data_IF_705970685614
#
_entry.id   IF_705970685614
#
_cell.length_a   1.000
_cell.length_b   1.000
_cell.length_c   1.000
_cell.angle_alpha   90.00
_cell.angle_beta   90.00
_cell.angle_gamma   90.00
#
_symmetry.space_group_name_H-M   'P 1'
#
loop_
_entity.id
_entity.type
_entity.pdbx_description
1 polymer ?
#
# COMPACT_ATOMS: atom_id res chain seq x y z
N UNK A 1 11.17 28.03 10.67
CA UNK A 1 10.08 26.70 10.29
C UNK A 1 10.41 25.55 10.50
N UNK A 2 9.46 25.50 11.83
CA UNK A 2 9.62 23.82 12.00
C UNK A 2 10.01 23.03 11.29
N UNK A 3 10.64 21.72 11.09
CA UNK A 3 10.99 21.05 10.30
C UNK A 3 9.62 19.97 10.89
N UNK A 4 8.94 19.52 9.47
CA UNK A 4 8.11 18.60 9.68
C UNK A 4 8.30 17.21 9.60
N UNK A 5 7.98 16.47 9.96
CA UNK A 5 8.16 14.95 10.12
C UNK A 5 6.98 14.34 9.49
N UNK A 6 7.41 13.22 8.96
CA UNK A 6 6.67 12.07 8.35
C UNK A 6 6.69 10.68 8.84
N UNK A 7 6.03 10.07 8.68
CA UNK A 7 5.71 8.67 8.78
C UNK A 7 5.86 7.99 7.67
N UNK A 8 7.08 7.00 6.68
CA UNK A 8 6.88 6.23 4.95
C UNK A 8 6.31 5.40 5.45
N UNK A 9 5.44 4.46 5.70
CA UNK A 9 4.57 3.48 5.99
C UNK A 9 4.69 2.27 4.72
N UNK A 10 5.68 1.09 4.61
CA UNK A 10 5.71 0.53 3.58
C UNK A 10 4.18 -0.77 4.11
N UNK A 11 3.81 -1.68 3.58
CA UNK A 11 2.97 -2.95 3.49
C UNK A 11 2.92 -3.41 2.32
N UNK A 12 2.67 -4.80 2.72
CA UNK A 12 2.02 -6.27 2.20
C UNK A 12 3.96 -6.78 1.56
N UNK A 13 3.38 -7.94 0.81
CA UNK A 13 5.25 -7.99 0.26
C UNK A 13 5.97 -7.46 -0.65
N UNK A 14 7.19 -7.86 -0.42
CA UNK A 14 8.35 -6.80 -1.11
C UNK A 14 8.77 -7.28 -2.48
N UNK A 15 7.98 -8.42 -2.64
CA UNK A 15 8.77 -9.27 -4.01
C UNK A 15 9.20 -8.59 -5.44
N UNK A 16 9.49 -7.30 -5.45
CA UNK A 16 9.49 -6.61 -6.73
C UNK A 16 9.98 -5.47 -6.21
N UNK A 17 10.79 -5.51 -4.27
CA UNK A 17 11.10 -4.30 -4.08
C UNK A 17 12.76 -3.91 -5.07
N UNK A 18 13.47 -4.72 -5.64
CA UNK A 18 14.81 -4.46 -6.19
C UNK A 18 14.33 -3.77 -7.66
N UNK A 19 13.44 -4.08 -8.20
CA UNK A 19 12.93 -3.02 -9.45
C UNK A 19 12.30 -1.56 -8.93
N UNK A 20 11.62 -1.50 -8.26
CA UNK A 20 10.86 -0.29 -7.48
C UNK A 20 12.01 0.64 -6.82
N UNK A 21 12.59 0.25 -5.54
CA UNK A 21 13.07 1.17 -5.12
C UNK A 21 13.94 2.58 -5.20
N UNK A 22 14.65 2.08 -6.78
CA UNK A 22 15.29 3.30 -7.46
C UNK A 22 13.89 4.41 -7.79
N UNK A 23 13.35 4.09 -7.92
CA UNK A 23 11.99 4.74 -7.90
C UNK A 23 11.24 5.54 -6.87
N UNK A 24 11.51 5.20 -5.72
CA UNK A 24 11.00 5.17 -4.86
C UNK A 24 12.01 6.18 -4.03
N UNK A 25 13.14 6.23 -4.03
CA UNK A 25 14.42 7.05 -3.83
C UNK A 25 13.95 8.35 -4.62
N UNK A 26 14.26 8.24 -5.79
CA UNK A 26 13.81 9.23 -6.91
C UNK A 26 12.62 10.40 -6.29
N UNK A 27 11.51 9.24 -6.10
CA UNK A 27 10.38 10.58 -6.56
C UNK A 27 9.55 10.28 -4.79
N UNK A 28 9.95 10.04 -3.99
CA UNK A 28 9.53 9.78 -2.94
C UNK A 28 10.68 10.47 -1.87
N UNK A 29 11.88 9.79 -1.57
CA UNK A 29 12.38 10.46 -0.51
C UNK A 29 13.76 11.16 -1.04
N UNK A 30 13.98 11.53 -1.81
CA UNK A 30 14.50 12.66 -2.27
C UNK A 30 13.98 14.12 -2.53
N UNK A 31 12.63 13.61 -2.76
CA UNK A 31 11.64 14.52 -2.66
C UNK A 31 11.44 15.17 -1.28
N UNK A 32 11.26 14.34 -0.64
CA UNK A 32 11.00 14.91 0.81
C UNK A 32 12.39 15.34 1.71
N UNK A 33 13.45 14.84 1.50
CA UNK A 33 14.86 15.94 1.36
C UNK A 33 15.10 16.62 1.19
N UNK A 34 14.87 17.22 -0.38
CA UNK A 34 14.90 18.24 -1.04
C UNK A 34 13.82 19.52 -0.45
N UNK A 35 12.80 19.28 0.19
CA UNK A 35 12.05 20.13 0.52
C UNK A 35 11.58 19.88 2.26
N UNK A 36 13.10 19.56 3.14
CA UNK A 36 13.36 19.88 4.48
C UNK A 36 12.27 18.88 5.56
N UNK A 37 11.58 17.78 4.85
CA UNK A 37 10.84 16.61 6.08
C UNK A 37 11.79 15.90 6.08
N UNK A 38 11.72 15.91 7.50
CA UNK A 38 12.41 14.32 8.18
C UNK A 38 11.19 13.33 8.32
N UNK A 39 11.63 12.12 8.05
CA UNK A 39 10.76 11.03 8.13
C UNK A 39 11.69 9.53 8.59
N UNK A 40 10.85 8.70 9.30
CA UNK A 40 11.10 7.20 9.43
C UNK A 40 10.15 6.53 8.68
N UNK A 41 10.91 5.98 7.96
CA UNK A 41 10.73 4.99 7.38
C UNK A 41 10.32 3.48 8.57
N UNK A 42 8.61 3.12 8.13
CA UNK A 42 8.40 1.91 9.13
C UNK A 42 7.86 0.59 7.98
N UNK A 43 8.43 -0.73 7.92
CA UNK A 43 7.55 -1.40 7.49
C UNK A 43 7.25 -2.50 7.76
N UNK A 44 5.98 -3.28 7.42
CA UNK A 44 5.33 -4.47 7.58
C UNK A 44 5.59 -5.06 6.39
N UNK A 45 6.27 -6.03 6.14
CA UNK A 45 5.97 -7.21 5.20
C UNK A 45 6.13 -9.32 5.90
N UNK A 46 5.89 -9.77 5.12
CA UNK A 46 5.73 -11.00 5.37
C UNK A 46 7.13 -12.04 5.05
N UNK A 47 7.50 -13.18 6.03
CA UNK A 47 8.25 -13.82 5.02
C UNK A 47 7.00 -14.96 4.69
N UNK A 48 7.74 -15.54 3.21
CA UNK A 48 6.83 -16.74 2.23
C UNK A 48 7.85 -17.90 1.79
N UNK A 49 6.79 -18.39 2.27
CA UNK A 49 7.80 -20.12 1.93
C UNK A 49 7.60 -20.26 0.85
N UNK A 50 6.16 -19.43 0.09
CA UNK A 50 5.90 -19.71 -1.67
C UNK A 50 4.88 -18.72 -1.57
N UNK A 51 5.25 -18.60 -3.10
CA UNK A 51 4.48 -17.13 -3.84
C UNK A 51 3.80 -18.00 -4.69
N UNK A 52 2.30 -17.63 -5.27
CA UNK A 52 1.79 -17.44 -6.67
C UNK A 52 0.71 -16.40 -6.79
N UNK A 53 0.49 -16.09 -7.88
CA UNK A 53 -0.78 -15.33 -8.00
C UNK A 53 -1.57 -15.65 -9.36
N UNK A 54 -2.47 -16.49 -9.33
CA UNK A 54 -3.24 -16.71 -10.68
C UNK A 54 -3.29 -15.81 -11.54
N UNK A 55 -4.49 -14.31 -10.44
CA UNK A 55 -4.67 -13.52 -11.02
C UNK A 55 -3.60 -12.48 -11.76
N UNK A 56 -2.52 -12.39 -11.30
CA UNK A 56 -1.30 -11.79 -11.88
C UNK A 56 -0.75 -12.49 -12.94
N UNK A 57 -1.14 -13.54 -13.39
CA UNK A 57 0.06 -14.37 -13.89
C UNK A 57 1.29 -14.81 -13.34
N UNK A 58 1.46 -14.39 -12.06
CA UNK A 58 2.96 -14.90 -11.01
C UNK A 58 2.61 -16.40 -10.97
N UNK A 59 3.66 -16.94 -11.13
CA UNK A 59 3.83 -18.43 -11.55
C UNK A 59 4.24 -18.63 -10.06
N UNK A 60 4.24 -20.37 -10.19
CA UNK A 60 4.44 -20.56 -8.65
C UNK A 60 6.00 -20.92 -8.37
N UNK A 61 6.39 -20.44 -6.99
CA UNK A 61 7.51 -20.27 -6.40
C UNK A 61 7.94 -20.43 -5.49
N UNK A 62 9.19 -21.16 -5.04
CA UNK A 62 9.77 -21.69 -3.66
C UNK A 62 10.57 -20.05 -3.06
N UNK A 63 11.01 -19.49 -3.87
CA UNK A 63 12.34 -19.56 -4.31
C UNK A 63 12.40 -17.46 -4.16
N UNK A 64 11.56 -17.36 -3.40
CA UNK A 64 11.02 -15.61 -3.38
C UNK A 64 12.32 -15.36 -2.57
N UNK A 65 13.01 -14.18 -2.84
CA UNK A 65 13.86 -13.42 -1.87
C UNK A 65 13.21 -12.32 -1.34
N UNK A 66 13.18 -13.02 0.57
CA UNK A 66 12.17 -13.00 1.45
C UNK A 66 13.07 -11.45 2.41
N UNK A 67 14.53 -11.01 1.79
CA UNK A 67 14.80 -9.76 2.10
C UNK A 67 15.52 -8.50 1.60
N UNK A 68 14.57 -8.74 0.21
CA UNK A 68 14.05 -7.41 0.07
C UNK A 68 13.87 -5.93 0.57
N UNK A 69 13.11 -6.14 1.80
CA UNK A 69 12.79 -5.12 2.88
C UNK A 69 13.80 -4.17 3.32
N UNK A 70 15.07 -5.12 2.88
CA UNK A 70 16.33 -4.39 3.74
C UNK A 70 16.95 -3.31 2.24
N UNK A 71 16.28 -2.99 1.76
CA UNK A 71 16.29 -2.17 0.31
C UNK A 71 15.81 -0.85 1.15
N UNK A 72 14.74 -0.89 1.92
CA UNK A 72 13.82 -0.09 2.47
C UNK A 72 14.79 1.12 3.64
N UNK A 73 15.87 -0.03 4.34
CA UNK A 73 16.34 0.81 5.98
C UNK A 73 15.69 1.09 6.88
N UNK A 74 14.47 0.27 7.35
CA UNK A 74 13.71 0.26 8.06
C UNK A 74 14.24 0.86 8.97
N UNK A 75 13.53 1.87 9.94
CA UNK A 75 13.86 1.93 11.28
C UNK A 75 12.95 1.42 11.92
N UNK A 76 11.47 1.05 11.66
CA UNK A 76 10.63 0.14 12.80
C UNK A 76 10.57 -1.14 11.24
N UNK A 77 10.43 -2.19 12.00
CA UNK A 77 10.17 -3.40 11.05
C UNK A 77 9.56 -4.69 11.85
N UNK A 78 8.58 -5.00 10.83
CA UNK A 78 7.75 -6.20 11.84
C UNK A 78 7.80 -6.99 10.23
N UNK A 79 8.06 -8.31 10.82
CA UNK A 79 8.11 -9.52 9.62
C UNK A 79 7.11 -10.75 10.31
N UNK A 80 5.73 -11.05 9.88
CA UNK A 80 4.66 -11.89 10.30
C UNK A 80 5.45 -13.47 8.67
N UNK A 81 5.32 -14.21 9.33
CA UNK A 81 4.87 -15.26 8.53
C UNK A 81 3.75 -15.57 7.92
N UNK A 82 3.39 -15.68 6.26
CA UNK A 82 2.21 -15.03 6.02
C UNK A 82 1.54 -16.64 6.37
N UNK A 83 1.71 -17.93 6.10
CA UNK A 83 1.33 -18.83 6.42
C UNK A 83 0.58 -19.47 7.72
N UNK A 84 1.02 -18.28 8.82
CA UNK A 84 1.02 -18.48 9.97
C UNK A 84 -0.35 -17.64 10.74
N UNK A 85 -0.04 -16.21 9.63
CA UNK A 85 -1.36 -15.21 9.56
C UNK A 85 -2.20 -15.53 8.50
N UNK A 86 -2.11 -16.84 7.57
CA UNK A 86 -3.63 -17.14 7.57
C UNK A 86 -4.07 -17.89 8.16
N UNK A 87 -3.46 -18.93 8.63
CA UNK A 87 -4.03 -19.64 10.16
C UNK A 87 -4.90 -19.30 10.81
N UNK A 88 -4.01 -17.87 11.47
CA UNK A 88 -4.72 -17.27 12.38
C UNK A 88 -5.54 -16.56 12.14
N UNK A 89 -6.05 -15.86 11.09
CA UNK A 89 -6.86 -14.93 10.49
C UNK A 89 -8.00 -15.58 9.88
N UNK A 90 -7.60 -17.15 10.06
CA UNK A 90 -8.98 -18.67 9.81
C UNK A 90 -10.08 -17.91 8.09
N UNK A 91 -8.86 -17.38 7.50
CA UNK A 91 -9.39 -16.74 6.03
C UNK A 91 -11.02 -16.74 5.07
N UNK A 92 -11.23 -17.96 5.75
CA UNK A 92 -12.69 -18.60 5.10
C UNK A 92 -13.77 -18.04 5.78
N UNK A 93 -13.28 -17.28 7.51
CA UNK A 93 -14.91 -16.93 7.68
C UNK A 93 -15.12 -15.27 6.86
N UNK A 94 -14.08 -15.30 6.47
CA UNK A 94 -14.39 -13.72 5.42
C UNK A 94 -15.19 -13.93 4.20
N UNK A 95 -15.17 -15.50 4.03
CA UNK A 95 -16.05 -15.59 2.54
C UNK A 95 -17.02 -15.82 2.35
N UNK A 96 -17.69 -14.81 2.63
CA UNK A 96 -19.61 -14.67 3.47
C UNK A 96 -20.35 -14.31 2.59
N UNK A 97 -19.55 -13.62 1.07
CA UNK A 97 -20.29 -13.36 0.01
C UNK A 97 -19.27 -13.99 -1.41
N UNK A 98 -19.53 -13.86 -2.54
CA UNK A 98 -19.25 -14.14 -3.55
C UNK A 98 -18.50 -13.39 -4.16
N UNK A 99 -16.86 -14.23 -4.63
CA UNK A 99 -15.76 -13.52 -5.02
C UNK A 99 -16.13 -12.79 -6.23
N UNK A 100 -15.61 -11.10 -5.52
CA UNK A 100 -15.81 -10.03 -6.67
C UNK A 100 -14.74 -9.97 -7.91
N UNK A 101 -13.78 -10.99 -7.60
CA UNK A 101 -12.78 -11.51 -8.90
C UNK A 101 -13.08 -12.52 -9.74
N UNK A 102 -13.69 -13.61 -9.18
CA UNK A 102 -13.94 -15.16 -9.92
C UNK A 102 -12.62 -15.62 -9.84
N UNK A 103 -11.59 -15.70 -9.01
CA UNK A 103 -10.55 -16.16 -8.12
C UNK A 103 -10.32 -17.62 -7.54
N UNK A 104 -11.57 -18.22 -7.20
CA UNK A 104 -11.89 -18.68 -6.35
C UNK A 104 -11.57 -18.75 -4.88
N UNK A 105 -11.62 -17.19 -4.49
CA UNK A 105 -11.05 -16.44 -3.51
C UNK A 105 -9.80 -16.29 -2.95
N UNK A 106 -9.09 -16.51 -4.10
CA UNK A 106 -7.18 -16.32 -3.67
C UNK A 106 -7.50 -15.10 -3.86
N UNK A 107 -7.71 -14.29 -4.44
CA UNK A 107 -7.67 -12.34 -4.66
C UNK A 107 -8.28 -11.46 -3.40
N UNK A 108 -9.40 -12.59 -2.93
CA UNK A 108 -10.02 -12.50 -1.62
C UNK A 108 -9.39 -11.95 -0.41
N UNK A 109 -8.53 -12.93 -0.22
CA UNK A 109 -6.88 -13.62 0.78
C UNK A 109 -6.54 -13.16 0.95
N UNK A 110 -5.42 -12.59 -0.40
CA UNK A 110 -4.62 -11.47 -0.72
C UNK A 110 -5.37 -9.86 -0.40
N UNK A 111 -6.52 -9.69 -0.72
CA UNK A 111 -7.13 -8.26 -0.28
C UNK A 111 -7.11 -8.17 1.38
N UNK A 112 -7.25 -9.67 1.88
CA UNK A 112 -7.40 -9.41 3.37
C UNK A 112 -5.98 -9.41 4.27
N UNK A 113 -4.90 -10.30 3.42
CA UNK A 113 -3.88 -10.12 3.64
C UNK A 113 -3.21 -8.46 3.81
N UNK A 114 -3.67 -8.44 2.96
CA UNK A 114 -3.26 -6.37 2.45
C UNK A 114 -3.64 -6.18 3.35
N UNK A 115 -4.81 -6.17 4.05
CA UNK A 115 -5.27 -5.06 4.86
C UNK A 115 -4.76 -5.72 6.30
N UNK A 116 -4.31 -6.65 6.48
CA UNK A 116 -4.01 -6.69 8.17
C UNK A 116 -2.48 -6.61 7.70
N UNK A 117 -1.94 -6.57 6.83
CA UNK A 117 -0.52 -5.72 6.69
C UNK A 117 -0.44 -4.39 7.09
N UNK A 118 -1.40 -3.69 6.30
CA UNK A 118 -1.45 -2.28 7.08
C UNK A 118 -2.01 -1.74 8.15
N UNK A 119 -2.78 -2.74 8.66
CA UNK A 119 -3.17 -2.80 10.26
C UNK A 119 -1.98 -2.80 11.08
N UNK A 120 -1.24 -4.06 10.42
CA UNK A 120 -0.06 -4.15 11.44
C UNK A 120 0.66 -3.44 11.44
N UNK A 121 0.91 -2.50 10.48
CA UNK A 121 2.06 -1.48 10.29
C UNK A 121 1.59 0.19 10.75
N UNK A 122 0.23 0.02 10.80
CA UNK A 122 -0.37 0.85 11.72
C UNK A 122 -0.28 1.02 12.82
N UNK A 123 -0.45 -0.21 13.46
CA UNK A 123 0.10 -0.14 15.04
C UNK A 123 1.54 0.23 15.42
N UNK A 124 2.55 -0.18 14.03
CA UNK A 124 3.77 -0.18 14.60
C UNK A 124 4.18 1.27 14.53
N UNK A 125 3.05 2.27 13.75
CA UNK A 125 3.37 3.75 13.75
C UNK A 125 3.20 3.93 15.44
N UNK A 126 1.66 3.60 15.66
CA UNK A 126 1.48 3.98 16.54
C UNK A 126 1.82 3.75 17.81
N UNK A 127 2.64 2.62 18.02
CA UNK A 127 3.70 2.58 18.79
C UNK A 127 4.70 3.12 19.30
N UNK A 128 5.41 3.67 18.24
CA UNK A 128 6.35 4.35 17.88
C UNK A 128 6.95 5.82 18.83
N UNK A 129 5.23 5.91 19.48
CA UNK A 129 5.02 7.14 20.02
C UNK A 129 5.73 8.38 19.74
N UNK A 130 6.28 8.26 18.02
CA UNK A 130 6.39 9.52 17.65
C UNK A 130 5.05 10.26 16.92
N UNK A 131 5.83 11.98 17.06
CA UNK A 131 4.62 12.91 16.47
C UNK A 131 4.85 13.17 15.41
N UNK A 132 4.28 12.20 14.34
CA UNK A 132 4.05 13.19 12.46
C UNK A 132 3.20 13.72 12.30
N UNK A 133 3.68 15.06 11.31
CA UNK A 133 2.50 15.99 11.05
C UNK A 133 1.79 14.67 9.56
N UNK A 134 2.34 14.19 9.02
CA UNK A 134 2.07 13.61 7.65
C UNK A 134 1.95 11.70 7.55
N UNK A 135 1.47 11.06 7.27
CA UNK A 135 1.40 9.33 7.05
C UNK A 135 1.46 9.06 5.68
N UNK A 136 2.22 8.56 5.03
CA UNK A 136 2.37 8.06 3.73
C UNK A 136 2.26 6.48 3.71
N UNK A 137 0.89 5.74 3.38
CA UNK A 137 0.86 4.37 3.32
C UNK A 137 1.23 4.67 1.19
N UNK A 138 2.17 3.39 1.06
CA UNK A 138 3.56 3.79 -0.12
C UNK A 138 3.40 1.80 0.17
N UNK A 139 2.94 1.53 -1.55
CA UNK A 139 2.98 0.14 -1.84
C UNK A 139 4.92 -0.47 -2.03
N UNK A 140 5.10 -1.34 -1.83
CA UNK A 140 6.59 -1.77 -2.25
C UNK A 140 6.67 -2.27 -3.68
N UNK A 141 6.01 -2.56 -4.32
CA UNK A 141 5.61 -3.20 -5.75
C UNK A 141 5.21 -2.16 -6.34
N UNK A 142 5.07 -0.92 -6.33
CA UNK A 142 4.98 0.19 -7.06
C UNK A 142 6.17 0.81 -7.95
N UNK A 143 6.38 0.89 -8.90
CA UNK A 143 7.18 1.99 -9.63
C UNK A 143 6.78 3.31 -9.99
N UNK A 144 6.98 3.90 -8.76
CA UNK A 144 6.67 5.70 -8.78
C UNK A 144 7.39 6.63 -10.08
N UNK A 145 5.91 6.99 -10.77
CA UNK A 145 6.29 7.48 -12.09
C UNK A 145 6.68 9.28 -12.22
N UNK A 146 5.99 9.96 -11.41
CA UNK A 146 5.84 11.17 -10.88
C UNK A 146 6.59 11.66 -9.33
N UNK A 147 6.74 12.85 -9.64
CA UNK A 147 7.78 13.74 -8.41
C UNK A 147 6.42 13.46 -7.44
N UNK A 148 6.73 13.42 -5.97
CA UNK A 148 5.76 13.39 -5.23
C UNK A 148 5.61 15.36 -4.90
N UNK A 149 4.06 15.69 -5.14
CA UNK A 149 3.59 17.08 -5.21
C UNK A 149 3.91 17.64 -3.59
N UNK A 150 4.67 17.73 -2.49
CA UNK A 150 4.56 18.31 -1.26
C UNK A 150 3.41 19.33 -0.83
N UNK A 151 3.60 20.34 -2.17
CA UNK A 151 2.75 21.37 -1.57
C UNK A 151 1.13 21.40 -1.48
N UNK A 152 0.89 20.23 -1.69
CA UNK A 152 -0.42 19.36 -1.74
C UNK A 152 -1.13 19.01 -0.07
N UNK A 153 0.68 18.88 0.41
CA UNK A 153 0.18 18.62 1.55
C UNK A 153 -0.54 19.61 3.02
N UNK A 154 -0.61 21.22 2.18
CA UNK A 154 -1.62 21.89 2.82
C UNK A 154 -3.13 21.43 2.79
N UNK A 155 -3.49 20.39 1.95
CA UNK A 155 -4.78 20.16 1.47
C UNK A 155 -5.36 18.91 2.70
N UNK A 156 -4.36 18.93 3.52
CA UNK A 156 -4.70 17.86 4.67
C UNK A 156 -5.12 18.14 5.67
N UNK A 157 -6.57 17.65 6.67
CA UNK A 157 -6.83 18.30 7.41
C UNK A 157 -7.60 16.76 8.15
N UNK A 158 -8.20 17.22 9.24
CA UNK A 158 -8.87 15.88 10.14
C UNK A 158 -10.05 14.90 9.32
N UNK A 159 -10.64 15.56 8.20
CA UNK A 159 -11.59 15.42 7.28
C UNK A 159 -11.12 14.91 5.92
N UNK A 160 -9.40 15.47 5.62
CA UNK A 160 -9.55 14.69 4.10
C UNK A 160 -7.66 14.43 4.06
N UNK A 161 -7.69 13.32 3.03
CA UNK A 161 -6.69 12.64 2.97
C UNK A 161 -6.27 12.93 1.38
N UNK A 162 -5.47 13.14 1.06
CA UNK A 162 -4.54 12.57 -0.67
C UNK A 162 -4.24 11.47 -0.91
N UNK A 163 -5.22 10.81 -2.48
CA UNK A 163 -5.05 9.63 -2.81
C UNK A 163 -4.93 9.96 -4.56
N UNK A 164 -4.02 9.35 -4.94
CA UNK A 164 -3.73 9.31 -6.46
C UNK A 164 -5.14 9.27 -7.28
N UNK A 165 -5.03 10.44 -8.49
CA UNK A 165 -6.50 10.67 -9.35
C UNK A 165 -6.43 9.38 -10.43
N UNK A 166 -5.52 8.85 -10.20
CA UNK A 166 -5.50 7.59 -11.66
C UNK A 166 -6.15 6.21 -11.42
N UNK A 167 -6.30 5.53 -11.90
CA UNK A 167 -7.12 3.81 -11.74
C UNK A 167 -8.76 4.18 -11.78
N UNK A 168 -9.35 3.45 -10.85
CA UNK A 168 -10.92 3.17 -11.11
C UNK A 168 -10.77 4.61 -9.97
N UNK A 169 -12.58 4.12 -9.57
CA UNK A 169 -13.14 5.16 -8.97
C UNK A 169 -12.38 5.72 -7.66
N UNK A 170 -11.42 5.04 -6.90
CA UNK A 170 -10.39 5.27 -5.80
C UNK A 170 -9.16 4.07 -6.08
N UNK A 171 -7.91 4.69 -5.99
CA UNK A 171 -6.93 4.09 -5.65
C UNK A 171 -6.53 3.89 -3.67
N UNK A 172 -6.31 2.65 -3.83
CA UNK A 172 -5.73 1.90 -2.62
C UNK A 172 -4.06 1.62 -2.06
N UNK A 173 -3.73 2.41 -3.31
CA UNK A 173 -2.14 1.71 -3.26
C UNK A 173 -1.36 3.05 -3.02
N UNK A 174 -2.10 3.83 -2.82
CA UNK A 174 -0.92 5.11 -2.03
C UNK A 174 -2.11 5.75 -1.38
N UNK A 175 -1.40 6.74 0.00
CA UNK A 175 -2.69 7.55 0.19
C UNK A 175 -1.50 8.51 1.12
N UNK A 176 -1.91 9.60 1.69
CA UNK A 176 -1.27 10.78 2.23
C UNK A 176 -2.39 11.39 3.37
N UNK A 177 -1.97 11.23 4.76
CA UNK A 177 -2.96 11.24 5.77
C UNK A 177 -2.40 12.14 7.15
N UNK A 178 -2.98 12.71 8.22
CA UNK A 178 -2.52 13.53 8.87
C UNK A 178 -2.47 12.21 10.34
N UNK A 179 -2.40 12.61 11.61
CA UNK A 179 -1.91 12.07 12.25
C UNK A 179 -3.58 11.74 13.57
N UNK A 180 -4.76 11.62 12.63
CA UNK A 180 -6.13 11.45 13.22
C UNK A 180 -6.46 10.69 12.16
N UNK A 181 -6.27 10.76 10.71
CA UNK A 181 -7.19 10.13 9.63
C UNK A 181 -6.18 8.97 9.11
N UNK A 182 -5.19 8.85 9.42
CA UNK A 182 -3.82 7.45 9.51
C UNK A 182 -5.08 6.48 10.05
N UNK A 183 -5.22 6.56 10.88
CA UNK A 183 -6.23 5.21 11.72
C UNK A 183 -7.44 5.16 11.24
N UNK A 184 -8.02 5.53 10.62
CA UNK A 184 -9.42 5.06 10.01
C UNK A 184 -8.84 4.52 8.69
N UNK A 185 -7.64 5.39 7.92
CA UNK A 185 -7.27 4.42 6.64
C UNK A 185 -6.79 3.02 7.02
N UNK A 186 -5.70 3.17 7.82
CA UNK A 186 -4.54 1.88 8.40
C UNK A 186 -5.54 0.78 8.69
N UNK A 187 -6.84 1.25 9.61
CA UNK A 187 -7.63 -0.04 11.06
C UNK A 187 -8.49 -0.63 9.90
N UNK A 188 -9.04 -1.05 8.69
CA UNK A 188 -9.74 -1.39 8.08
C UNK A 188 -10.18 -2.83 8.29
N UNK A 189 -8.62 -2.96 8.66
CA UNK A 189 -8.78 -4.89 8.86
C UNK A 189 -10.05 -4.53 10.01
N UNK A 190 -9.98 -4.19 11.04
CA UNK A 190 -10.39 -4.34 12.47
C UNK A 190 -12.43 -4.33 11.99
N UNK A 191 -12.81 -3.68 11.20
CA UNK A 191 -14.16 -3.45 10.37
C UNK A 191 -14.52 -5.15 9.37
N UNK A 192 -12.92 -5.26 8.68
CA UNK A 192 -12.69 -6.23 7.97
C UNK A 192 -14.04 -7.65 7.76
N UNK A 193 -13.65 -8.10 8.83
CA UNK A 193 -15.34 -9.22 9.05
C UNK A 193 -16.27 -8.96 9.55
N UNK A 194 -16.76 -8.26 9.96
CA UNK A 194 -18.19 -7.14 10.02
C UNK A 194 -18.53 -7.36 8.31
N UNK A 195 -17.58 -6.30 7.96
CA UNK A 195 -18.28 -5.92 6.58
C UNK A 195 -18.14 -7.28 5.51
N UNK A 196 -17.58 -7.99 5.78
CA UNK A 196 -17.26 -9.64 4.80
C UNK A 196 -19.45 -10.14 4.78
N UNK A 197 -19.57 -9.99 6.27
CA UNK A 197 -20.39 -10.81 6.18
C UNK A 197 -22.24 -9.75 5.32
N UNK A 198 -21.69 -8.51 5.36
CA UNK A 198 -22.49 -7.03 4.70
C UNK A 198 -22.35 -7.39 2.71
N UNK A 199 -21.01 -7.51 3.04
CA UNK A 199 -20.65 -6.97 1.21
C UNK A 199 -19.92 -7.74 0.95
N UNK A 200 -19.65 -7.70 -0.77
CA UNK A 200 -18.81 -8.13 -1.20
C UNK A 200 -17.30 -7.77 -0.55
N UNK A 201 -16.25 -8.31 -0.51
CA UNK A 201 -14.85 -7.80 -0.35
C UNK A 201 -14.03 -6.94 -1.22
N UNK A 202 -14.94 -6.45 -1.85
CA UNK A 202 -14.28 -5.64 -3.21
C UNK A 202 -13.07 -4.19 -2.36
N UNK A 203 -11.99 -4.33 -2.64
CA UNK A 203 -10.94 -3.76 -2.12
C UNK A 203 -11.32 -1.93 -2.17
N UNK A 204 -11.75 -1.21 -3.53
CA UNK A 204 -12.14 -0.03 -3.59
C UNK A 204 -13.11 0.73 -2.70
N UNK A 205 -14.50 -0.61 -2.76
CA UNK A 205 -15.89 -0.24 -2.49
C UNK A 205 -15.80 -0.05 -0.77
N UNK A 206 -14.78 -1.31 -0.07
CA UNK A 206 -15.15 -1.07 1.52
C UNK A 206 -14.08 -0.01 2.02
N UNK A 207 -12.65 0.85 0.80
CA UNK A 207 -12.55 1.65 1.60
C UNK A 207 -13.40 2.80 1.22
N UNK A 208 -14.42 2.76 0.24
CA UNK A 208 -15.03 3.77 -0.16
C UNK A 208 -15.70 3.60 1.06
N UNK A 209 -16.61 3.20 1.75
CA UNK A 209 -17.54 3.24 2.75
C UNK A 209 -16.87 3.46 4.25
N UNK A 210 -15.80 2.91 4.55
CA UNK A 210 -15.12 3.43 5.84
C UNK A 210 -14.74 5.05 5.85
N UNK A 211 -14.11 5.12 4.40
CA UNK A 211 -13.89 6.81 4.99
C UNK A 211 -15.62 7.91 4.15
N UNK A 212 -16.33 7.32 3.68
CA UNK A 212 -17.43 8.09 4.01
C UNK A 212 -17.74 7.42 5.09
N UNK A 213 -18.30 6.33 5.86
CA UNK A 213 -18.80 6.55 7.32
C UNK A 213 -18.20 7.33 8.45
N UNK A 214 -16.78 7.72 8.37
CA UNK A 214 -15.36 8.51 9.08
C UNK A 214 -15.82 9.83 8.51
N UNK A 215 -16.67 10.26 7.26
CA UNK A 215 -16.61 11.55 6.66
C UNK A 215 -15.49 12.44 6.50
N UNK A 216 -14.30 11.55 5.97
CA UNK A 216 -13.41 11.52 5.26
C UNK A 216 -13.48 11.85 3.60
N UNK A 217 -13.14 13.41 3.41
CA UNK A 217 -12.64 13.51 1.63
C UNK A 217 -11.62 12.99 1.17
N UNK A 218 -12.01 12.64 -0.03
CA UNK A 218 -10.59 11.62 -0.79
C UNK A 218 -10.43 13.25 -1.29
N UNK A 219 -9.03 13.66 -1.53
CA UNK A 219 -8.46 14.97 -2.41
C UNK A 219 -7.62 14.27 -3.57
N UNK A 220 -7.91 14.21 -4.72
CA UNK A 220 -7.32 13.51 -5.67
C UNK A 220 -6.15 14.20 -6.26
N UNK A 221 -5.16 13.81 -6.26
CA UNK A 221 -3.80 14.65 -6.62
C UNK A 221 -3.33 13.70 -7.89
N UNK A 222 -2.51 14.22 -8.83
CA UNK A 222 -1.57 13.94 -9.77
C UNK A 222 -0.09 12.78 -8.82
N UNK A 223 -0.31 11.91 -9.39
CA UNK A 223 0.33 11.28 -8.33
C UNK A 223 0.67 9.82 -9.20
N UNK A 224 1.50 9.66 -10.20
CA UNK A 224 1.06 8.15 -11.12
C UNK A 224 2.29 7.33 -10.81
N UNK A 225 1.72 5.87 -10.78
CA UNK A 225 2.86 4.71 -10.71
C UNK A 225 2.28 3.30 -11.27
N UNK A 226 2.94 2.85 -11.41
CA UNK A 226 2.75 1.29 -12.12
C UNK A 226 2.87 0.05 -11.25
N UNK A 227 2.28 -0.88 -11.42
CA UNK A 227 2.94 -2.50 -10.08
C UNK A 227 3.74 -2.49 -10.94
N UNK A 228 4.81 -3.26 -10.37
CA UNK A 228 5.48 -4.68 -10.98
C UNK A 228 5.48 -5.92 -10.23
N UNK A 229 5.48 -6.95 -10.95
CA UNK A 229 5.38 -8.02 -10.39
C UNK A 229 6.98 -8.72 -9.89
N UNK A 230 6.41 -9.34 -9.72
CA UNK A 230 8.13 -10.42 -9.05
C UNK A 230 9.13 -11.05 -9.97
N UNK A 231 8.66 -10.66 -11.14
CA UNK A 231 10.06 -10.91 -12.69
C UNK A 231 9.84 -9.60 -13.10
N UNK A 232 9.93 -8.39 -12.25
CA UNK A 232 9.94 -7.06 -13.13
C UNK A 232 9.44 -6.54 -14.11
N UNK A 233 8.32 -7.31 -14.68
CA UNK A 233 7.63 -6.79 -16.02
C UNK A 233 6.35 -6.02 -14.97
N UNK A 234 6.08 -5.07 -15.50
CA UNK A 234 5.05 -3.88 -15.57
C UNK A 234 3.71 -4.58 -15.83
N UNK A 235 2.87 -4.79 -14.59
CA UNK A 235 1.35 -5.36 -14.84
C UNK A 235 0.44 -5.09 -16.10
N UNK A 236 0.11 -5.77 -16.57
CA UNK A 236 -0.70 -5.69 -18.04
C UNK A 236 -1.82 -4.64 -17.82
N UNK A 237 -2.30 -4.13 -16.69
CA UNK A 237 -3.36 -3.40 -16.54
C UNK A 237 -3.01 -1.87 -16.80
N UNK A 238 -1.71 -1.90 -16.29
CA UNK A 238 -0.84 -0.84 -15.85
C UNK A 238 -0.33 -0.18 -17.14
N UNK A 239 -0.11 -0.86 -18.25
CA UNK A 239 0.71 -0.67 -19.74
C UNK A 239 -0.30 0.09 -20.34
N UNK A 240 -1.43 0.12 -20.25
CA UNK A 240 -2.19 1.09 -21.26
C UNK A 240 -2.33 2.75 -20.50
N UNK A 241 -1.69 2.65 -19.14
CA UNK A 241 -1.87 3.75 -17.89
C UNK A 241 -0.34 4.37 -18.73
N UNK A 242 0.23 3.41 -18.73
CA UNK A 242 2.06 3.86 -18.97
C UNK A 242 1.70 4.63 -20.37
N UNK A 243 1.29 4.12 -21.62
CA UNK A 243 1.82 4.44 -23.14
C UNK A 243 1.76 6.06 -22.81
N UNK A 244 1.74 7.11 -21.71
CA UNK A 244 1.91 7.92 -21.73
C UNK A 244 3.77 8.42 -20.95
N UNK A 245 4.15 7.47 -20.71
CA UNK A 245 5.43 7.46 -20.01
C UNK A 245 6.38 7.06 -21.15
N UNK A 246 6.26 5.94 -22.12
CA UNK A 246 7.12 5.53 -23.01
C UNK A 246 8.62 5.74 -23.26
N UNK A 247 9.16 6.66 -22.63
CA UNK A 247 10.35 7.28 -22.94
C UNK A 247 11.15 6.50 -21.46
N UNK A 248 10.16 6.52 -20.07
CA UNK A 248 10.65 5.81 -19.28
C UNK A 248 10.78 3.99 -18.88
N UNK A 249 9.99 3.32 -19.61
CA UNK A 249 9.85 2.19 -19.79
C UNK A 249 10.62 1.30 -20.35
N UNK A 250 11.83 1.78 -21.08
CA UNK A 250 12.72 1.61 -22.38
C UNK A 250 13.99 0.88 -21.55
N UNK A 251 14.13 1.63 -20.22
CA UNK A 251 15.21 1.14 -19.22
C UNK A 251 14.91 -0.32 -18.07
N UNK A 252 13.41 -0.54 -18.00
CA UNK A 252 13.41 -1.52 -16.95
C UNK A 252 12.35 -2.70 -18.10
#
# INVERSE_FOLDING_TARGET
MTEKKIAIGFYGITRSLNYTIDSIEKNIFNVLKENNFDYDIFVHTYNLDEYKNTRANEEYTKNIDNNQYKLLKAKYLKIDNQNEVKSMLNLESYRTKPDPWKTNYETVDFYILGKYSQYSLTKIIENSNNNYDYILFVRPDCLYLDRLDVSKFNLINDNTILIPSFGHQMNDRFAITNNKTYKIYGKIFEELLELSNKYELHSQTILGMILEKNNIENIKIKFNFARIRSDGKVAKRDINDLKKYNNILKQY
#
